data_IF_506404007731
#
_entry.id   IF_506404007731
#
_cell.length_a   1.000
_cell.length_b   1.000
_cell.length_c   1.000
_cell.angle_alpha   90.00
_cell.angle_beta   90.00
_cell.angle_gamma   90.00
#
_symmetry.space_group_name_H-M   'P 1'
#
loop_
_entity.id
_entity.type
_entity.pdbx_description
1 polymer ?
#
# COMPACT_ATOMS: atom_id res chain seq x y z
N UNK A 1 3.28 -23.16 0.26
CA UNK A 1 1.68 -22.88 1.28
C UNK A 1 2.15 -21.03 1.21
N UNK A 2 1.39 -20.33 0.27
CA UNK A 2 1.42 -19.27 0.66
C UNK A 2 0.60 -18.52 1.95
N UNK A 3 0.85 -18.39 2.82
CA UNK A 3 0.38 -17.90 4.32
C UNK A 3 -1.00 -17.38 3.59
N UNK A 4 -2.04 -17.80 3.89
CA UNK A 4 -3.42 -16.74 3.63
C UNK A 4 -3.59 -15.73 4.76
N UNK A 5 -2.30 -15.55 6.03
CA UNK A 5 -2.35 -14.54 6.84
C UNK A 5 -2.32 -13.11 6.47
N UNK A 6 -2.32 -12.65 4.97
CA UNK A 6 -2.46 -11.34 4.63
C UNK A 6 -3.37 -10.83 4.68
N UNK A 7 -4.39 -11.64 3.32
CA UNK A 7 -5.67 -11.76 3.41
C UNK A 7 -6.74 -11.52 4.51
N UNK A 8 -6.02 -12.04 5.49
CA UNK A 8 -7.23 -11.89 7.05
C UNK A 8 -6.51 -10.37 7.08
N UNK A 9 -5.47 -10.08 7.67
CA UNK A 9 -4.88 -8.54 8.00
C UNK A 9 -5.36 -7.42 6.97
N UNK A 10 -5.29 -8.17 5.51
CA UNK A 10 -6.01 -7.10 4.25
C UNK A 10 -7.48 -6.66 4.85
N UNK A 11 -8.50 -7.64 4.78
CA UNK A 11 -9.67 -7.74 5.11
C UNK A 11 -10.38 -7.34 6.47
N UNK A 12 -9.62 -7.06 7.49
CA UNK A 12 -9.75 -6.46 8.84
C UNK A 12 -9.14 -4.88 8.76
N UNK A 13 -8.06 -4.94 8.08
CA UNK A 13 -7.74 -3.18 7.64
C UNK A 13 -8.78 -2.95 6.99
N UNK A 14 -9.41 -3.01 6.05
CA UNK A 14 -10.25 -2.47 4.99
C UNK A 14 -11.38 -1.89 6.05
N UNK A 15 -12.03 -2.89 6.97
CA UNK A 15 -13.08 -2.91 7.92
C UNK A 15 -13.07 -1.53 8.41
N UNK A 16 -11.72 -1.98 9.25
CA UNK A 16 -11.64 -1.47 10.50
C UNK A 16 -11.31 0.71 10.08
N UNK A 17 -10.72 0.34 8.55
CA UNK A 17 -10.36 2.00 8.04
C UNK A 17 -11.54 2.30 7.87
N UNK A 18 -12.57 1.44 6.68
CA UNK A 18 -13.66 2.26 6.33
C UNK A 18 -14.81 2.94 7.72
N UNK A 19 -14.29 2.39 9.04
CA UNK A 19 -15.43 2.56 9.95
C UNK A 19 -14.61 3.53 10.49
N UNK A 20 -13.46 3.84 10.69
CA UNK A 20 -12.45 5.06 11.49
C UNK A 20 -12.42 5.96 10.61
N UNK A 21 -11.95 6.09 9.10
CA UNK A 21 -12.11 7.31 8.57
C UNK A 21 -13.43 7.84 8.52
N UNK A 22 -14.60 7.73 8.38
CA UNK A 22 -16.11 8.28 8.23
C UNK A 22 -15.83 9.16 9.32
N UNK A 23 -15.64 9.30 10.29
CA UNK A 23 -15.66 9.80 11.50
C UNK A 23 -14.59 11.42 12.04
N UNK A 24 -13.64 11.44 10.91
CA UNK A 24 -12.48 12.41 11.31
C UNK A 24 -12.09 12.76 10.47
N UNK A 25 -11.62 13.60 9.78
CA UNK A 25 -10.09 14.26 8.26
C UNK A 25 -9.94 12.70 8.41
N UNK A 26 -9.49 12.61 7.04
CA UNK A 26 -8.27 11.66 6.53
C UNK A 26 -7.06 12.13 6.62
N UNK A 27 -6.64 13.01 6.34
CA UNK A 27 -5.31 13.06 7.39
C UNK A 27 -4.98 12.91 8.40
N UNK A 28 -5.32 13.31 9.50
CA UNK A 28 -5.59 12.85 10.52
C UNK A 28 -6.04 11.23 11.23
N UNK A 29 -6.52 10.49 10.39
CA UNK A 29 -6.53 9.48 10.59
C UNK A 29 -5.53 8.78 10.41
N UNK A 30 -5.00 8.89 8.94
CA UNK A 30 -3.80 8.56 8.76
C UNK A 30 -2.45 8.92 9.34
N UNK A 31 -2.21 10.02 10.24
CA UNK A 31 -1.53 10.26 10.68
C UNK A 31 -1.69 9.12 12.57
N UNK A 32 -2.70 8.91 12.78
CA UNK A 32 -3.09 8.34 13.98
C UNK A 32 -2.82 7.04 13.88
N UNK A 33 -3.16 6.06 12.05
CA UNK A 33 -2.91 4.85 11.88
C UNK A 33 -0.96 4.74 12.17
N UNK A 34 -0.38 6.02 11.69
CA UNK A 34 0.73 6.24 11.49
C UNK A 34 1.88 5.90 12.66
N UNK A 35 1.35 6.58 13.68
CA UNK A 35 1.63 6.71 14.59
C UNK A 35 1.66 5.21 15.84
N UNK A 36 0.24 4.44 15.70
CA UNK A 36 0.26 3.12 15.43
C UNK A 36 1.45 2.38 14.74
N UNK A 37 1.37 1.87 14.11
CA UNK A 37 2.24 1.43 13.35
C UNK A 37 3.68 1.96 13.55
N UNK A 38 4.27 2.54 14.07
CA UNK A 38 5.61 2.99 14.65
C UNK A 38 5.78 2.46 16.01
N UNK A 39 4.70 2.35 16.65
CA UNK A 39 4.71 2.14 18.02
C UNK A 39 4.63 0.75 18.09
N UNK A 40 4.14 0.22 17.19
CA UNK A 40 3.96 -1.59 17.06
C UNK A 40 5.75 -2.38 16.61
N UNK A 41 5.98 -1.44 15.17
CA UNK A 41 6.91 -1.75 14.68
C UNK A 41 8.48 -1.48 15.88
N UNK A 42 8.09 -0.42 16.55
CA UNK A 42 9.48 0.10 17.39
C UNK A 42 9.90 -0.64 18.29
N UNK A 43 7.93 -1.27 18.84
CA UNK A 43 7.98 -2.03 19.67
C UNK A 43 8.55 -3.58 19.54
N UNK A 44 8.42 -4.14 18.80
CA UNK A 44 8.27 -4.91 18.07
C UNK A 44 10.61 -5.47 17.70
N UNK A 45 11.48 -4.35 17.37
CA UNK A 45 12.48 -4.00 17.01
C UNK A 45 13.02 -3.95 18.41
N UNK A 46 12.37 -3.62 19.08
CA UNK A 46 13.19 -3.26 20.35
C UNK A 46 12.94 -4.66 21.10
N UNK A 47 11.82 -5.37 21.45
CA UNK A 47 11.75 -6.36 22.06
C UNK A 47 12.68 -7.64 21.28
N UNK A 48 13.14 -7.72 20.16
CA UNK A 48 13.79 -8.43 19.12
C UNK A 48 15.04 -8.19 19.56
N UNK A 49 15.91 -7.28 20.10
CA UNK A 49 16.86 -6.36 19.99
C UNK A 49 17.51 -5.86 18.50
N UNK A 50 16.71 -5.95 17.22
CA UNK A 50 17.28 -6.01 15.87
C UNK A 50 17.31 -4.26 15.88
N UNK A 51 17.89 -3.42 16.44
CA UNK A 51 17.73 -2.22 15.92
C UNK A 51 19.70 -2.12 15.35
N UNK A 52 19.30 -1.90 14.29
CA UNK A 52 20.67 -1.68 13.76
C UNK A 52 21.30 -0.55 13.93
N UNK A 53 22.10 -0.05 13.96
CA UNK A 53 22.84 1.53 13.97
C UNK A 53 23.03 1.83 12.23
N UNK A 54 22.83 3.13 13.03
CA UNK A 54 22.49 3.81 11.44
C UNK A 54 23.54 3.97 10.33
N UNK A 55 24.89 3.85 11.44
CA UNK A 55 26.29 3.68 10.62
C UNK A 55 26.34 2.74 9.69
N UNK A 56 25.79 1.19 9.86
CA UNK A 56 26.06 -0.11 9.10
C UNK A 56 25.07 0.38 8.00
N UNK A 57 24.39 1.36 7.54
CA UNK A 57 23.40 1.68 6.62
C UNK A 57 24.36 2.00 5.66
N UNK A 58 24.53 1.47 4.17
CA UNK A 58 25.15 2.65 3.36
C UNK A 58 24.20 3.99 2.91
N UNK A 59 25.00 4.86 2.49
CA UNK A 59 24.40 6.61 2.78
C UNK A 59 23.39 6.12 1.62
N UNK A 60 23.70 5.52 0.22
CA UNK A 60 22.88 5.24 -0.79
C UNK A 60 21.20 4.46 -0.22
N UNK A 61 21.50 3.45 0.96
CA UNK A 61 20.52 2.71 1.14
C UNK A 61 19.83 3.89 2.23
N UNK A 62 20.22 4.50 2.68
CA UNK A 62 19.44 5.48 3.77
C UNK A 62 18.76 6.24 2.38
N UNK A 63 19.26 7.08 1.60
CA UNK A 63 18.85 7.90 0.65
C UNK A 63 17.56 7.19 0.10
N UNK A 64 17.32 5.92 -0.43
CA UNK A 64 16.53 5.07 -0.99
C UNK A 64 15.26 4.93 0.12
N UNK A 65 15.94 4.75 1.14
CA UNK A 65 14.93 4.26 2.04
C UNK A 65 13.28 5.65 2.74
N UNK A 66 14.24 6.88 2.55
CA UNK A 66 13.81 7.96 2.86
C UNK A 66 13.05 8.45 1.61
N UNK A 67 13.52 8.09 0.46
CA UNK A 67 12.56 8.35 -0.67
C UNK A 67 11.32 7.68 -0.85
N UNK A 68 11.66 6.61 -0.44
CA UNK A 68 10.61 5.44 -0.42
C UNK A 68 9.61 5.86 0.88
N UNK A 69 9.45 5.98 1.81
CA UNK A 69 9.14 6.48 2.97
C UNK A 69 8.14 7.86 2.41
N UNK A 70 8.96 8.42 1.76
CA UNK A 70 8.13 9.91 1.72
C UNK A 70 6.99 9.42 0.24
N UNK A 71 7.88 8.98 -0.66
CA UNK A 71 6.56 8.04 -1.75
C UNK A 71 5.19 7.29 -1.03
N UNK A 72 5.60 6.90 -0.28
CA UNK A 72 4.16 5.87 0.63
C UNK A 72 3.94 6.46 1.17
N UNK A 73 4.30 7.78 2.18
CA UNK A 73 3.39 8.66 2.82
C UNK A 73 2.50 9.62 1.48
N UNK A 74 3.22 10.31 0.85
CA UNK A 74 2.53 10.81 -0.21
C UNK A 74 1.51 9.92 -1.22
N UNK A 75 1.49 8.70 -1.57
CA UNK A 75 0.70 7.73 -2.01
C UNK A 75 -0.91 7.41 -0.99
N UNK A 76 -0.18 7.10 0.68
CA UNK A 76 -1.72 7.08 1.41
C UNK A 76 -2.03 8.25 1.34
N UNK A 77 -1.65 9.54 1.33
CA UNK A 77 -2.39 10.77 1.93
C UNK A 77 -3.37 11.03 0.88
N UNK A 78 -2.68 10.82 -0.52
CA UNK A 78 -3.74 10.84 -1.36
C UNK A 78 -4.53 9.93 -1.60
N UNK A 79 -4.56 8.43 -1.48
CA UNK A 79 -5.61 7.85 -1.26
C UNK A 79 -6.78 7.90 -0.54
N UNK A 80 -6.13 8.51 0.73
CA UNK A 80 -7.19 8.79 2.18
C UNK A 80 -7.98 9.92 1.62
N UNK A 81 -6.95 10.88 1.13
CA UNK A 81 -7.93 11.86 0.15
C UNK A 81 -8.80 11.74 -0.42
N UNK A 82 -8.83 10.52 -1.59
CA UNK A 82 -9.21 10.95 -2.32
C UNK A 82 -10.74 9.65 -1.93
N UNK A 83 -10.60 8.77 -0.58
CA UNK A 83 -11.47 7.97 -0.18
C UNK A 83 -12.54 9.20 0.27
N UNK A 84 -11.99 10.24 0.95
CA UNK A 84 -12.78 10.98 1.55
C UNK A 84 -13.93 11.77 0.34
N UNK A 85 -13.42 12.48 -0.63
CA UNK A 85 -13.56 13.27 -1.89
C UNK A 85 -14.78 12.00 -2.29
N UNK A 86 -14.05 11.05 -3.01
CA UNK A 86 -14.90 10.12 -4.11
C UNK A 86 -15.80 8.98 -3.10
N UNK A 87 -16.60 8.01 -3.56
CA UNK A 87 -17.45 6.75 -2.97
C UNK A 87 -15.72 5.99 -3.04
N UNK A 88 -16.39 5.49 -1.18
CA UNK A 88 -14.62 4.02 -1.39
C UNK A 88 -14.72 2.85 -2.60
N UNK A 89 -16.24 2.62 -2.89
CA UNK A 89 -16.59 1.65 -3.75
C UNK A 89 -15.45 2.07 -4.86
N UNK A 90 -15.32 3.08 -5.28
CA UNK A 90 -14.72 3.74 -6.77
C UNK A 90 -13.30 4.04 -6.78
N UNK A 91 -12.55 4.29 -5.27
CA UNK A 91 -11.11 4.73 -4.92
C UNK A 91 -10.52 3.36 -4.62
N UNK A 92 -10.98 2.02 -4.13
CA UNK A 92 -10.40 1.39 -3.63
C UNK A 92 -9.90 0.25 -4.93
N UNK A 93 -10.80 0.15 -5.84
CA UNK A 93 -10.49 -0.51 -6.98
C UNK A 93 -9.35 0.09 -7.73
N UNK A 94 -9.50 1.54 -8.00
CA UNK A 94 -8.37 2.38 -8.69
C UNK A 94 -7.25 2.07 -7.68
N UNK A 95 -6.45 2.04 -6.47
CA UNK A 95 -5.60 1.58 -5.77
C UNK A 95 -5.10 0.26 -6.02
N UNK A 96 -5.86 -0.70 -6.60
CA UNK A 96 -5.38 -2.33 -6.99
C UNK A 96 -4.86 -2.21 -8.18
N UNK A 97 -5.07 -1.31 -9.15
CA UNK A 97 -4.27 -0.90 -10.48
C UNK A 97 -3.06 -0.69 -10.34
N UNK A 98 -2.04 -0.40 -8.76
CA UNK A 98 -0.77 -0.16 -8.14
C UNK A 98 -0.19 -1.51 -8.41
N UNK A 99 -1.07 -3.02 -8.68
CA UNK A 99 -0.30 -4.19 -9.13
C UNK A 99 -0.41 -4.24 -10.53
N UNK A 100 -1.00 -3.14 -11.16
CA UNK A 100 -0.30 -3.19 -12.60
C UNK A 100 0.84 -2.23 -13.17
N UNK A 101 0.78 -1.08 -12.34
CA UNK A 101 1.95 -0.67 -12.73
C UNK A 101 3.25 -1.37 -12.22
N UNK A 102 2.79 -1.97 -10.28
CA UNK A 102 4.03 -3.16 -10.48
C UNK A 102 4.54 -4.00 -10.86
N UNK A 103 3.98 -4.64 -11.76
CA UNK A 103 4.05 -5.58 -13.00
C UNK A 103 4.77 -4.66 -14.04
N UNK A 104 4.33 -3.74 -14.40
CA UNK A 104 4.73 -2.86 -15.92
C UNK A 104 6.20 -2.61 -15.19
N UNK A 105 6.35 -2.50 -14.10
CA UNK A 105 7.55 -1.50 -13.93
C UNK A 105 8.77 -2.51 -13.18
N UNK A 106 8.08 -3.99 -13.00
CA UNK A 106 8.62 -4.76 -12.65
C UNK A 106 9.92 -5.76 -14.05
N UNK A 107 8.66 -5.53 -14.72
CA UNK A 107 8.88 -5.95 -16.47
C UNK A 107 10.46 -5.15 -16.56
N UNK A 108 10.04 -3.86 -17.00
CA UNK A 108 10.44 -3.03 -17.27
C UNK A 108 11.62 -2.50 -16.99
N UNK A 109 11.93 -2.01 -15.75
CA UNK A 109 13.26 -1.99 -14.58
C UNK A 109 13.77 -2.85 -14.09
N UNK A 110 13.13 -4.31 -13.64
CA UNK A 110 13.93 -5.19 -13.16
C UNK A 110 14.02 -6.48 -14.27
N UNK A 111 13.50 -6.32 -14.98
CA UNK A 111 13.69 -7.31 -16.52
C UNK A 111 13.36 -8.76 -15.86
N UNK A 112 12.12 -8.73 -14.96
CA UNK A 112 11.20 -9.59 -14.49
C UNK A 112 10.28 -10.45 -15.87
N UNK A 113 10.49 -11.57 -16.10
CA UNK A 113 9.70 -11.96 -17.30
C UNK A 113 8.47 -12.95 -16.90
N UNK A 114 6.76 -11.89 -17.01
CA UNK A 114 5.98 -12.22 -16.39
C UNK A 114 5.39 -13.23 -17.86
N UNK A 115 4.40 -14.62 -17.38
CA UNK A 115 3.97 -15.46 -18.38
C UNK A 115 3.07 -14.75 -19.09
N UNK A 116 2.85 -15.04 -20.09
CA UNK A 116 1.21 -14.33 -20.96
C UNK A 116 0.24 -15.39 -20.02
N UNK A 117 -0.18 -15.80 -19.13
CA UNK A 117 -1.40 -16.19 -17.76
C UNK A 117 -0.94 -14.68 -16.97
N UNK A 118 -0.03 -14.37 -16.55
CA UNK A 118 0.31 -13.41 -15.67
C UNK A 118 -0.33 -12.34 -16.07
N UNK A 119 -0.09 -11.88 -18.01
CA UNK A 119 -0.93 -10.89 -18.35
C UNK A 119 -1.77 -10.89 -18.44
N UNK A 120 -2.81 -12.13 -18.65
CA UNK A 120 -4.51 -12.02 -18.87
C UNK A 120 -4.62 -11.93 -17.54
N UNK A 121 -4.08 -11.99 -16.31
CA UNK A 121 -4.40 -12.24 -15.03
C UNK A 121 -4.54 -10.19 -14.67
N UNK A 122 -3.59 -9.83 -15.40
CA UNK A 122 -3.41 -8.20 -15.06
C UNK A 122 -4.34 -7.49 -15.71
N UNK A 123 -4.41 -7.81 -17.11
CA UNK A 123 -5.50 -7.50 -18.20
C UNK A 123 -7.01 -7.59 -17.17
N UNK A 124 -7.28 -8.97 -16.90
CA UNK A 124 -8.43 -9.10 -16.34
C UNK A 124 -8.84 -8.04 -14.33
N UNK A 125 -7.53 -7.67 -14.14
CA UNK A 125 -7.55 -6.74 -12.95
C UNK A 125 -7.76 -5.37 -13.47
N UNK A 126 -7.38 -5.08 -14.72
CA UNK A 126 -7.72 -3.23 -15.17
C UNK A 126 -8.67 -3.64 -15.39
N UNK A 127 -9.86 -4.41 -16.29
CA UNK A 127 -10.82 -4.69 -16.76
C UNK A 127 -11.92 -4.68 -15.74
N UNK A 128 -12.04 -4.88 -14.56
CA UNK A 128 -12.14 -5.38 -13.56
C UNK A 128 -12.70 -3.47 -13.04
N UNK A 129 -11.03 -2.89 -12.54
CA UNK A 129 -11.34 -1.98 -12.01
C UNK A 129 -12.08 -0.67 -12.83
N UNK A 130 -11.98 -0.81 -14.68
CA UNK A 130 -12.33 -0.02 -15.13
C UNK A 130 -14.03 -0.37 -14.68
N UNK A 131 -14.44 -1.30 -15.00
CA UNK A 131 -16.31 -1.36 -14.55
C UNK A 131 -16.46 -1.25 -13.75
N UNK A 132 -16.00 -1.45 -12.07
CA UNK A 132 -16.30 -0.77 -10.81
C UNK A 132 -16.42 1.31 -10.89
N UNK A 133 -15.08 1.57 -11.43
CA UNK A 133 -15.16 3.23 -11.74
C UNK A 133 -16.12 3.10 -12.73
N UNK A 134 -16.54 2.57 -13.38
CA UNK A 134 -17.74 3.18 -14.87
C UNK A 134 -18.95 3.75 -14.16
N UNK A 135 -19.55 4.83 -14.44
CA UNK A 135 -20.41 5.38 -13.66
C UNK A 135 -21.31 5.51 -14.98
N UNK A 136 -22.35 4.44 -14.75
CA UNK A 136 -23.40 4.73 -15.74
C UNK A 136 -25.07 4.91 -15.23
#
# INVERSE_FOLDING_TARGET
>A
MLNTSWLFWALLSAVLTKLGVNTINSDFATFIRTCVILLLVGGIAYFTKQFQPISSLSGRGLTFLVLSGLATGASWLCYFRAMQLGQAAQVAPIDKLSVVLVAVFSVALLGEQLSGINWLGIALITAGVILVAWQG
#
